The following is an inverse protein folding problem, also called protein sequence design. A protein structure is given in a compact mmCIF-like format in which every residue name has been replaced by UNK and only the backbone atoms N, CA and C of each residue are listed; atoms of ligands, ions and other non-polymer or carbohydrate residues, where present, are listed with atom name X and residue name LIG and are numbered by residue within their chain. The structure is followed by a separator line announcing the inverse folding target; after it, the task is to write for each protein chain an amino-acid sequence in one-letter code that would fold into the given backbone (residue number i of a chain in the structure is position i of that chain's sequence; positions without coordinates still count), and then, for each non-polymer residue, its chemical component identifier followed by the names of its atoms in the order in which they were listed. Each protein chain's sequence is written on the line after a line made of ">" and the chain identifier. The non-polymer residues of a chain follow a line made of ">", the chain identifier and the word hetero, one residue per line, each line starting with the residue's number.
data_IF_310922418528
#
_entry.id   IF_310922418528
#
_cell.length_a   1.000
_cell.length_b   1.000
_cell.length_c   1.000
_cell.angle_alpha   90.00
_cell.angle_beta   90.00
_cell.angle_gamma   90.00
#
_symmetry.space_group_name_H-M   'P 1'
#
loop_
_entity.id
_entity.type
_entity.pdbx_description
1 polymer ?
#
# COMPACT_ATOMS: atom_id res chain seq x y z
N UNK A 1 6.81 -6.98 -14.33
CA UNK A 1 5.77 -6.71 -14.37
C UNK A 1 5.47 -5.28 -15.05
N UNK A 2 5.97 -4.00 -14.99
CA UNK A 2 5.60 -3.25 -16.03
C UNK A 2 6.07 -3.25 -17.38
N UNK A 3 7.25 -3.69 -17.67
CA UNK A 3 7.60 -4.53 -19.24
C UNK A 3 6.74 -4.96 -19.83
N UNK A 4 6.30 -5.87 -19.30
CA UNK A 4 5.08 -7.16 -19.58
C UNK A 4 3.61 -6.61 -20.01
N UNK A 5 3.16 -5.23 -19.10
CA UNK A 5 1.93 -5.28 -19.38
C UNK A 5 1.97 -4.18 -20.72
N UNK A 6 3.12 -3.84 -21.07
CA UNK A 6 3.03 -2.67 -22.32
C UNK A 6 4.23 -3.37 -23.49
N UNK A 7 4.06 -4.98 -23.39
CA UNK A 7 4.63 -5.16 -24.46
C UNK A 7 3.92 -5.99 -25.99
N UNK A 8 2.53 -6.07 -25.62
CA UNK A 8 1.73 -6.06 -26.75
C UNK A 8 1.06 -4.49 -27.18
N UNK A 9 1.66 -3.52 -26.62
CA UNK A 9 1.22 -2.10 -26.97
C UNK A 9 1.70 -1.93 -28.32
N UNK A 10 1.54 -0.65 -28.61
CA UNK A 10 2.05 0.12 -29.65
C UNK A 10 3.98 0.36 -29.27
N UNK A 11 3.54 1.17 -28.10
CA UNK A 11 4.90 1.81 -27.40
C UNK A 11 5.97 0.71 -26.85
N UNK A 12 5.83 -0.50 -26.63
CA UNK A 12 6.18 -1.47 -26.44
C UNK A 12 7.27 -2.07 -27.59
N UNK A 13 6.86 -2.04 -29.07
CA UNK A 13 7.54 -2.53 -29.72
C UNK A 13 8.93 -1.76 -30.76
N UNK A 14 9.46 -2.73 -30.60
CA UNK A 14 11.10 -2.10 -31.10
C UNK A 14 11.15 -1.71 -32.42
N UNK A 15 9.92 -2.18 -33.21
CA UNK A 15 10.04 -2.11 -34.37
C UNK A 15 9.48 -0.96 -34.91
N UNK A 16 8.47 0.16 -34.20
CA UNK A 16 8.54 1.03 -33.79
C UNK A 16 9.49 2.32 -33.27
N UNK A 17 10.16 1.85 -32.53
CA UNK A 17 11.25 2.91 -31.96
C UNK A 17 12.33 3.22 -32.90
N UNK A 18 12.41 1.75 -33.74
CA UNK A 18 13.56 1.58 -34.93
C UNK A 18 12.60 3.22 -35.94
N UNK A 19 11.77 2.98 -35.96
CA UNK A 19 11.40 3.53 -37.42
C UNK A 19 11.08 5.22 -36.79
N UNK A 20 11.16 5.65 -35.61
CA UNK A 20 11.22 6.55 -35.00
C UNK A 20 12.49 7.34 -35.04
N UNK A 21 13.69 6.40 -35.01
CA UNK A 21 15.22 7.21 -34.53
C UNK A 21 15.34 7.00 -36.16
N UNK A 22 14.72 6.58 -36.99
CA UNK A 22 15.19 6.53 -38.46
C UNK A 22 14.43 8.29 -38.66
N UNK A 23 13.40 8.81 -38.61
CA UNK A 23 12.21 9.25 -38.57
C UNK A 23 12.95 10.95 -38.35
N UNK A 24 13.42 10.75 -37.20
CA UNK A 24 14.14 12.07 -36.25
C UNK A 24 15.53 11.99 -36.79
N UNK A 25 16.17 10.86 -36.96
CA UNK A 25 17.35 11.34 -38.22
C UNK A 25 17.21 12.30 -39.15
N UNK A 26 16.56 11.94 -40.02
CA UNK A 26 16.34 12.35 -40.77
C UNK A 26 16.11 14.33 -40.59
N UNK A 27 14.96 14.46 -40.05
CA UNK A 27 14.72 15.65 -39.46
C UNK A 27 16.07 16.18 -38.62
N UNK A 28 16.91 15.67 -38.44
CA UNK A 28 18.24 16.15 -37.40
C UNK A 28 19.00 16.67 -38.87
N UNK A 29 19.02 15.43 -39.94
CA UNK A 29 20.00 15.81 -41.27
C UNK A 29 19.20 16.84 -42.42
N UNK A 30 18.11 17.43 -42.09
CA UNK A 30 17.74 18.25 -42.98
C UNK A 30 16.61 17.68 -43.89
N UNK A 31 17.02 16.74 -44.24
CA UNK A 31 16.29 16.05 -44.78
C UNK A 31 14.50 15.66 -44.92
N UNK A 32 14.23 15.29 -43.34
CA UNK A 32 12.38 15.15 -43.76
C UNK A 32 11.52 16.83 -42.73
N UNK A 33 10.63 16.77 -42.96
CA UNK A 33 9.91 17.81 -42.23
C UNK A 33 9.64 17.25 -40.84
N UNK A 34 9.46 18.07 -39.28
CA UNK A 34 9.60 17.49 -38.13
C UNK A 34 7.77 17.37 -38.23
N UNK A 35 6.82 18.56 -38.77
CA UNK A 35 4.99 18.67 -38.84
C UNK A 35 4.31 17.64 -38.89
N UNK A 36 5.35 16.61 -39.85
CA UNK A 36 4.46 15.40 -39.92
C UNK A 36 4.80 14.14 -39.05
N UNK A 37 6.05 14.35 -38.28
CA UNK A 37 6.34 13.74 -37.29
C UNK A 37 5.59 13.92 -36.11
N UNK A 38 5.25 15.00 -35.65
CA UNK A 38 4.58 15.51 -34.66
C UNK A 38 3.04 15.55 -34.66
N UNK A 39 2.49 14.91 -35.82
CA UNK A 39 1.13 14.86 -36.17
C UNK A 39 0.75 13.20 -36.10
N UNK A 40 1.75 12.93 -36.52
CA UNK A 40 1.94 11.33 -36.25
C UNK A 40 1.67 10.57 -34.73
N UNK A 41 2.80 11.83 -33.75
CA UNK A 41 2.97 11.22 -32.80
C UNK A 41 1.74 11.82 -31.52
N UNK A 42 1.06 12.85 -31.84
CA UNK A 42 -0.38 13.15 -31.83
C UNK A 42 -1.12 12.17 -31.87
N UNK A 43 -1.40 11.53 -33.10
CA UNK A 43 -2.22 10.53 -33.58
C UNK A 43 -1.79 9.37 -32.56
N UNK A 44 -0.84 8.74 -32.61
CA UNK A 44 -0.57 7.69 -32.08
C UNK A 44 -0.93 8.06 -30.04
N UNK A 45 -0.23 9.12 -29.58
CA UNK A 45 -0.76 9.05 -28.18
C UNK A 45 -2.38 9.21 -27.78
N UNK A 46 -3.27 9.75 -28.84
CA UNK A 46 -4.82 9.83 -28.82
C UNK A 46 -5.41 8.50 -28.67
N UNK A 47 -4.28 7.40 -30.09
CA UNK A 47 -5.17 6.23 -29.91
C UNK A 47 -4.94 5.17 -28.51
N UNK A 48 -3.84 5.64 -28.06
CA UNK A 48 -3.17 4.78 -26.74
C UNK A 48 -4.42 5.19 -25.71
N UNK A 49 -4.70 6.97 -25.54
CA UNK A 49 -5.66 7.20 -24.38
C UNK A 49 -7.03 6.25 -25.01
N UNK A 50 -7.74 6.05 -26.05
CA UNK A 50 -8.51 5.47 -26.13
C UNK A 50 -8.46 4.30 -26.14
N UNK A 51 -7.65 3.17 -26.28
CA UNK A 51 -7.20 1.83 -26.40
C UNK A 51 -7.52 1.93 -24.86
N UNK A 52 -6.69 2.67 -23.92
CA UNK A 52 -6.63 2.62 -22.51
C UNK A 52 -8.26 2.84 -21.71
N UNK A 53 -9.06 3.96 -22.67
CA UNK A 53 -10.62 3.74 -22.24
C UNK A 53 -10.96 2.75 -22.39
N UNK A 54 -10.98 1.64 -23.46
CA UNK A 54 -11.73 0.61 -23.30
C UNK A 54 -11.59 -0.16 -22.97
N UNK A 55 -9.95 -0.75 -22.84
CA UNK A 55 -9.55 -1.64 -21.78
C UNK A 55 -9.93 -1.48 -20.13
N UNK A 56 -10.40 -0.12 -19.67
CA UNK A 56 -10.85 -0.04 -18.58
C UNK A 56 -11.70 -0.45 -18.50
N UNK A 57 -12.89 -0.23 -18.99
CA UNK A 57 -14.46 -0.78 -19.04
C UNK A 57 -14.29 -2.21 -18.85
N UNK A 58 -13.45 -2.89 -19.52
CA UNK A 58 -13.05 -4.36 -19.32
C UNK A 58 -12.25 -4.97 -18.20
N UNK A 59 -11.80 -4.21 -17.47
CA UNK A 59 -10.95 -4.94 -16.17
C UNK A 59 -12.49 -4.78 -15.25
N UNK A 60 -12.60 -6.65 -14.91
CA UNK A 60 -13.87 -6.76 -13.53
C UNK A 60 -12.86 -6.00 -12.31
N UNK A 61 -13.27 -4.61 -12.39
CA UNK A 61 -12.30 -3.69 -11.18
C UNK A 61 -13.20 -4.24 -9.78
N UNK A 62 -14.36 -4.47 -10.04
CA UNK A 62 -14.94 -4.68 -8.90
C UNK A 62 -14.78 -5.87 -8.21
N UNK A 63 -14.33 -6.95 -8.46
CA UNK A 63 -13.97 -8.44 -8.12
C UNK A 63 -12.68 -8.33 -7.64
N UNK A 64 -11.88 -7.09 -8.23
CA UNK A 64 -10.17 -6.98 -7.68
C UNK A 64 -10.35 -5.61 -6.43
N UNK A 65 -11.55 -5.06 -6.48
CA UNK A 65 -11.88 -3.94 -4.89
C UNK A 65 -12.16 -4.43 -4.67
N UNK A 66 -13.10 -5.49 -4.31
CA UNK A 66 -13.88 -6.33 -3.14
C UNK A 66 -12.88 -7.20 -2.68
N UNK A 67 -12.23 -7.98 -3.16
CA UNK A 67 -11.19 -8.91 -2.98
C UNK A 67 -10.14 -8.12 -2.11
N UNK A 68 -9.46 -6.79 -2.32
CA UNK A 68 -8.17 -6.16 -1.72
C UNK A 68 -9.48 -5.37 -0.53
N UNK A 69 -10.62 -5.02 -0.59
CA UNK A 69 -10.80 -4.73 0.70
C UNK A 69 -11.12 -5.48 1.58
N UNK A 70 -11.56 -6.75 1.34
CA UNK A 70 -11.83 -7.92 2.31
C UNK A 70 -10.26 -8.44 2.74
N UNK A 71 -9.18 -8.81 2.14
CA UNK A 71 -7.76 -8.60 2.52
C UNK A 71 -7.11 -7.60 3.20
N UNK A 72 -7.28 -6.00 3.59
CA UNK A 72 -7.35 -5.50 3.81
C UNK A 72 -7.87 -5.05 5.39
N UNK A 73 -9.47 -5.56 5.51
CA UNK A 73 -9.66 -5.53 6.56
C UNK A 73 -9.61 -6.29 8.00
N UNK A 74 -8.96 -5.26 8.99
CA UNK A 74 -8.51 -6.27 10.38
C UNK A 74 -9.59 -6.15 11.74
N UNK A 75 -10.27 -4.99 11.54
CA UNK A 75 -11.42 -5.20 12.82
C UNK A 75 -11.72 -3.62 13.16
N UNK A 76 -12.88 -3.39 13.59
CA UNK A 76 -13.48 -2.20 14.29
C UNK A 76 -12.48 -1.01 15.36
N UNK A 77 -12.74 -0.02 14.49
CA UNK A 77 -11.84 0.74 15.88
C UNK A 77 -12.22 0.99 16.73
N UNK A 78 -12.21 1.00 18.01
CA UNK A 78 -12.23 0.95 19.32
C UNK A 78 -12.58 2.69 19.84
N UNK A 79 -12.72 3.68 19.11
CA UNK A 79 -12.36 5.24 19.18
C UNK A 79 -13.65 5.54 18.38
N UNK A 80 -13.83 4.61 17.18
CA UNK A 80 -14.97 5.33 16.54
C UNK A 80 -16.02 4.52 15.89
N UNK A 81 -15.64 3.46 16.05
CA UNK A 81 -16.50 2.15 15.51
C UNK A 81 -16.18 1.66 13.96
N UNK A 82 -15.62 2.64 13.61
CA UNK A 82 -14.64 2.72 11.94
C UNK A 82 -14.02 0.98 11.68
N UNK A 83 -13.78 0.89 10.38
CA UNK A 83 -13.52 -0.01 9.86
C UNK A 83 -11.63 0.40 10.60
N UNK A 84 -10.70 -0.52 10.66
CA UNK A 84 -9.43 -0.02 10.50
C UNK A 84 -9.05 -1.32 9.54
N UNK A 85 -7.90 -0.39 8.60
CA UNK A 85 -7.33 -1.70 7.59
C UNK A 85 -5.77 -1.41 7.29
N UNK A 86 -5.19 -2.34 6.97
CA UNK A 86 -4.01 -2.85 6.68
C UNK A 86 -3.14 -1.95 5.59
N UNK A 87 -2.77 -1.13 5.73
CA UNK A 87 -2.03 0.40 5.13
C UNK A 87 -0.68 -0.42 4.89
N UNK A 88 0.25 -1.39 4.57
CA UNK A 88 1.63 -1.85 4.70
C UNK A 88 2.23 -1.94 5.60
N UNK A 89 2.28 -0.42 6.26
CA UNK A 89 3.23 0.00 7.27
C UNK A 89 2.31 0.09 8.54
N UNK A 90 1.28 0.45 8.40
CA UNK A 90 0.51 0.65 9.52
C UNK A 90 -0.96 0.17 9.64
N UNK A 91 -1.83 -0.26 10.50
CA UNK A 91 -2.60 -0.79 10.89
C UNK A 91 -4.16 0.96 10.94
N UNK A 92 -4.38 1.43 10.13
CA UNK A 92 -5.24 2.43 10.24
C UNK A 92 -6.36 2.69 9.97
N UNK A 93 -7.22 3.61 10.77
CA UNK A 93 -8.73 3.70 10.85
C UNK A 93 -8.93 4.13 9.47
N UNK A 94 -10.24 3.71 9.28
CA UNK A 94 -10.53 4.65 7.53
C UNK A 94 -10.85 5.64 8.44
N UNK A 95 -11.59 6.52 9.36
CA UNK A 95 -11.79 7.16 9.84
C UNK A 95 -10.60 8.70 10.08
N UNK A 96 -9.95 8.15 10.01
CA UNK A 96 -8.29 9.29 10.07
C UNK A 96 -8.25 9.75 8.58
N UNK A 97 -8.22 11.12 9.56
CA UNK A 97 -8.27 12.54 8.16
C UNK A 97 -7.02 13.44 8.97
N UNK A 98 -6.41 13.32 8.56
CA UNK A 98 -5.34 14.47 8.94
C UNK A 98 -5.86 15.87 9.09
N UNK A 99 -6.23 16.79 8.38
CA UNK A 99 -6.96 17.86 8.62
C UNK A 99 -7.96 18.15 9.10
N UNK A 100 -8.65 17.00 10.04
CA UNK A 100 -10.31 17.29 10.35
C UNK A 100 -9.63 16.70 12.19
N UNK A 101 -9.75 17.98 13.05
CA UNK A 101 -9.69 17.64 14.62
C UNK A 101 -10.45 16.21 15.14
N UNK A 102 -11.45 16.36 14.75
CA UNK A 102 -12.97 15.35 15.66
C UNK A 102 -13.03 14.13 14.18
N UNK A 103 -11.52 13.78 13.66
CA UNK A 103 -11.20 12.37 12.84
C UNK A 103 -10.64 11.31 14.06
N UNK A 104 -11.04 10.27 13.55
CA UNK A 104 -10.28 9.07 15.06
C UNK A 104 -9.07 9.47 14.41
N UNK A 105 -8.26 9.59 15.40
CA UNK A 105 -6.80 8.92 15.31
C UNK A 105 -5.78 8.16 15.57
N UNK A 106 -6.56 7.11 15.22
CA UNK A 106 -6.50 5.80 15.93
C UNK A 106 -5.56 5.32 14.70
N UNK A 107 -4.12 5.16 14.53
CA UNK A 107 -3.31 4.04 13.98
C UNK A 107 -1.92 3.34 14.82
N UNK A 108 -1.46 1.81 14.29
CA UNK A 108 -0.88 1.67 14.92
C UNK A 108 0.16 1.07 14.16
N UNK A 109 1.36 1.45 14.27
CA UNK A 109 2.76 0.80 13.46
C UNK A 109 2.42 -0.72 13.24
N UNK A 110 3.06 -1.38 12.21
CA UNK A 110 3.26 -2.83 11.79
C UNK A 110 4.34 -3.13 13.25
N UNK A 111 5.03 -1.95 13.11
CA UNK A 111 6.61 -2.22 13.81
C UNK A 111 6.11 -1.40 15.23
N UNK A 112 6.53 -2.29 16.20
CA UNK A 112 6.24 -1.52 17.56
C UNK A 112 7.39 -2.28 18.36
N UNK A 113 8.20 -1.42 18.58
CA UNK A 113 9.08 -1.23 19.43
C UNK A 113 10.39 -2.46 19.02
N UNK A 114 10.74 -2.10 17.91
CA UNK A 114 11.14 -3.27 16.72
C UNK A 114 10.92 -5.01 16.50
N UNK A 115 9.96 -5.37 16.74
CA UNK A 115 9.00 -6.20 16.44
C UNK A 115 7.88 -6.16 15.35
N UNK A 116 7.62 -7.20 14.56
CA UNK A 116 6.39 -6.71 14.08
C UNK A 116 4.88 -7.13 14.34
N UNK A 117 4.30 -6.72 14.74
CA UNK A 117 2.49 -7.07 14.95
C UNK A 117 1.99 -7.76 13.95
N UNK A 118 1.82 -8.57 14.52
CA UNK A 118 0.98 -10.06 12.70
C UNK A 118 -0.46 -9.48 13.11
N UNK A 119 -1.14 -9.63 11.63
CA UNK A 119 -2.65 -9.26 11.85
C UNK A 119 -3.55 -10.00 12.62
N UNK A 120 -3.34 -10.87 13.02
CA UNK A 120 -4.09 -12.18 14.48
C UNK A 120 -3.50 -11.33 15.64
N UNK A 121 -2.64 -10.30 15.68
CA UNK A 121 -2.84 -9.75 16.86
C UNK A 121 -3.29 -8.31 17.28
N UNK A 122 -3.27 -7.65 16.20
CA UNK A 122 -4.05 -6.27 15.88
C UNK A 122 -5.82 -7.06 16.16
N UNK A 123 -5.93 -7.71 15.06
CA UNK A 123 -7.46 -8.17 15.29
C UNK A 123 -7.20 -8.18 17.06
N UNK A 124 -6.87 -9.32 17.62
CA UNK A 124 -7.55 -9.53 19.27
C UNK A 124 -7.25 -8.45 19.95
N UNK A 125 -6.26 -7.59 19.41
CA UNK A 125 -6.11 -5.75 20.27
C UNK A 125 -7.51 -5.29 20.19
N UNK A 126 -8.24 -5.39 19.16
CA UNK A 126 -9.08 -4.53 18.71
C UNK A 126 -10.37 -4.89 19.13
N UNK A 127 -10.61 -6.38 19.34
CA UNK A 127 -11.65 -7.28 20.29
C UNK A 127 -11.40 -6.99 21.76
N UNK A 128 -10.16 -5.80 22.39
CA UNK A 128 -10.30 -5.94 23.75
C UNK A 128 -9.61 -6.93 24.04
N UNK A 129 -8.67 -8.32 23.44
CA UNK A 129 -8.33 -9.59 24.28
C UNK A 129 -6.81 -8.82 24.65
N UNK A 130 -5.73 -9.69 25.31
CA UNK A 130 -4.60 -9.79 25.22
C UNK A 130 -4.71 -10.09 23.74
N UNK A 131 -3.21 -9.59 23.11
CA UNK A 131 -2.31 -10.12 22.55
C UNK A 131 -1.73 -11.55 22.93
N UNK A 132 -0.99 -12.17 21.70
CA UNK A 132 -0.33 -13.31 22.09
C UNK A 132 1.19 -12.97 22.58
N UNK A 133 1.62 -13.62 23.67
CA UNK A 133 3.46 -12.56 23.88
C UNK A 133 3.92 -12.55 22.91
N UNK A 134 4.38 -11.29 22.66
CA UNK A 134 5.15 -10.31 21.68
C UNK A 134 6.91 -10.78 22.39
N UNK A 135 7.82 -11.52 21.70
CA UNK A 135 9.14 -11.69 22.27
C UNK A 135 10.03 -10.67 21.15
N UNK A 136 10.84 -9.78 22.14
CA UNK A 136 11.99 -9.32 21.54
C UNK A 136 11.78 -7.50 21.91
N UNK A 137 10.71 -6.99 22.05
CA UNK A 137 9.84 -6.04 22.73
C UNK A 137 11.15 -4.79 23.08
N UNK A 138 11.48 -3.94 21.99
CA UNK A 138 12.97 -3.21 22.69
C UNK A 138 11.94 -2.01 23.40
N UNK A 139 12.79 -2.30 24.94
CA UNK A 139 12.66 -1.01 25.87
C UNK A 139 12.95 0.40 25.29
N UNK A 140 12.59 1.39 26.60
CA UNK A 140 13.76 2.62 26.84
C UNK A 140 14.90 2.27 27.04
N UNK A 141 15.41 1.17 27.69
CA UNK A 141 16.50 1.39 28.43
C UNK A 141 17.29 0.13 27.31
N UNK A 142 17.22 -0.38 26.29
CA UNK A 142 18.00 -0.83 24.85
C UNK A 142 17.59 -2.25 25.32
N UNK A 143 17.32 -2.80 26.09
CA UNK A 143 16.64 -4.08 26.66
C UNK A 143 15.53 -4.38 26.12
N UNK A 144 15.34 -5.93 25.48
CA UNK A 144 14.30 -6.62 24.86
C UNK A 144 14.02 -7.09 25.83
N UNK A 145 12.41 -7.08 25.90
CA UNK A 145 11.80 -7.81 27.00
C UNK A 145 9.72 -8.54 25.77
N UNK A 146 9.18 -9.72 26.96
CA UNK A 146 8.27 -9.95 26.36
C UNK A 146 7.19 -9.81 27.23
N UNK A 147 6.22 -9.09 26.33
CA UNK A 147 5.07 -8.44 26.94
C UNK A 147 3.67 -8.81 26.03
N UNK A 148 2.60 -9.00 26.39
CA UNK A 148 1.55 -8.80 26.45
C UNK A 148 1.20 -7.34 25.53
N UNK A 149 0.54 -7.02 24.72
CA UNK A 149 0.13 -5.77 24.71
C UNK A 149 -1.63 -6.10 25.07
N UNK A 150 -2.04 -4.77 25.55
CA UNK A 150 -3.75 -4.96 25.72
C UNK A 150 -3.98 -3.70 25.26
N UNK A 151 -5.31 -3.33 24.99
CA UNK A 151 -5.91 -2.15 24.42
C UNK A 151 -6.99 -1.60 25.02
N UNK A 152 -6.72 -0.20 25.49
CA UNK A 152 -7.39 -0.17 26.88
C UNK A 152 -7.37 1.28 26.77
N UNK A 153 -8.62 2.03 26.09
CA UNK A 153 -8.78 3.51 25.83
C UNK A 153 -8.23 3.89 24.95
N UNK A 154 -8.51 3.19 23.73
CA UNK A 154 -7.72 3.48 22.74
C UNK A 154 -6.16 3.63 22.83
N UNK A 155 -5.84 3.27 23.80
CA UNK A 155 -4.71 3.75 24.31
C UNK A 155 -3.53 1.88 24.26
N UNK A 156 -2.49 1.83 23.96
CA UNK A 156 -1.64 0.40 24.44
C UNK A 156 -0.76 0.51 25.70
N UNK A 157 -1.50 -0.50 26.45
CA UNK A 157 -0.60 -0.63 27.29
C UNK A 157 -0.24 -2.25 26.97
N UNK A 158 0.95 -2.09 28.44
CA UNK A 158 1.97 -3.27 28.17
C UNK A 158 1.51 -4.40 29.83
N UNK A 159 1.25 -5.43 29.29
CA UNK A 159 0.82 -6.58 30.39
C UNK A 159 2.02 -7.25 30.60
N UNK A 160 2.82 -7.50 31.12
CA UNK A 160 4.21 -8.26 31.65
C UNK A 160 3.73 -9.58 31.99
N UNK A 161 4.41 -10.60 31.66
CA UNK A 161 4.07 -12.04 32.62
C UNK A 161 4.75 -12.08 33.82
N UNK A 162 4.02 -12.63 34.42
CA UNK A 162 4.82 -12.73 35.85
C UNK A 162 6.50 -13.51 35.72
N UNK A 163 7.38 -12.56 35.88
CA UNK A 163 8.23 -13.18 36.28
C UNK A 163 8.80 -14.45 36.75
N UNK A 164 8.42 -15.45 36.85
CA UNK A 164 8.98 -16.52 37.94
C UNK A 164 10.59 -16.14 38.04
N UNK A 165 10.74 -16.27 39.60
CA UNK A 165 12.07 -16.14 39.73
C UNK A 165 12.70 -16.74 39.52
N UNK A 166 13.82 -17.18 38.76
CA UNK A 166 14.83 -17.98 39.17
C UNK A 166 15.64 -17.78 40.26
N UNK A 167 15.22 -18.74 41.07
CA UNK A 167 16.23 -18.72 42.44
C UNK A 167 17.82 -19.11 42.04
N UNK A 168 18.56 -18.38 41.77
CA UNK A 168 19.80 -19.30 42.18
C UNK A 168 20.38 -18.49 43.21
#
# INVERSE_FOLDING_TARGET
>A
MMVEAIKNTAIGSPELTAKWEVYLKGIGEGKKNDKPFVETSKKLAQKLIDEAKNQVNSWAIEEFVENKKSEQYIGECPSCGKPVVDKKMIYGCTGYVKDNKNSCKFSVSKEFLGQKISESNMVKLLEGKKTTLIKGLKGKSEKEFDAYLKLEDAKIQFVFPKKKKVAN
#
